data_IF_475098360940
#
_entry.id   IF_475098360940
#
_cell.length_a   1.000
_cell.length_b   1.000
_cell.length_c   1.000
_cell.angle_alpha   90.00
_cell.angle_beta   90.00
_cell.angle_gamma   90.00
#
_symmetry.space_group_name_H-M   'P 1'
#
loop_
_entity.id
_entity.type
_entity.pdbx_description
1 polymer ?
#
# COMPACT_ATOMS: atom_id res chain seq x y z
N UNK A 1 -1.76 -6.10 -1.95
CA UNK A 1 -1.01 -5.70 -0.83
C UNK A 1 -0.52 -6.86 0.30
N UNK A 2 0.70 -6.81 0.12
CA UNK A 2 1.89 -7.69 1.01
C UNK A 2 1.20 -8.05 2.38
N UNK A 3 1.54 -9.22 3.08
CA UNK A 3 1.35 -9.28 4.55
C UNK A 3 2.21 -7.92 5.04
N UNK A 4 3.11 -7.49 4.91
CA UNK A 4 3.75 -6.51 5.53
C UNK A 4 3.53 -4.84 5.19
N UNK A 5 2.32 -4.94 4.37
CA UNK A 5 1.72 -3.53 4.30
C UNK A 5 0.85 -2.52 5.55
N UNK A 6 1.94 -1.51 6.17
CA UNK A 6 1.03 -0.79 7.66
C UNK A 6 1.51 -1.64 8.45
N UNK A 7 1.87 -0.69 9.58
CA UNK A 7 2.39 -1.54 10.80
C UNK A 7 1.22 -1.20 11.73
N UNK A 8 1.04 -2.00 12.63
CA UNK A 8 0.09 -1.75 13.78
C UNK A 8 0.19 -0.61 13.72
N UNK A 9 -1.63 -0.03 14.29
CA UNK A 9 -1.55 1.46 14.35
C UNK A 9 -0.60 2.56 13.87
N UNK A 10 -0.42 2.47 12.46
CA UNK A 10 0.45 3.34 11.88
C UNK A 10 -0.67 4.06 10.79
N UNK A 11 -1.13 5.09 11.59
CA UNK A 11 -2.08 5.95 10.66
C UNK A 11 -1.33 6.00 10.29
N UNK A 12 -0.83 6.99 9.79
CA UNK A 12 -0.32 7.93 8.67
C UNK A 12 0.81 7.03 7.32
N UNK A 13 0.91 5.41 7.73
CA UNK A 13 1.69 4.73 6.68
C UNK A 13 0.20 3.78 6.14
N UNK A 14 -0.78 3.75 6.68
CA UNK A 14 -2.06 3.13 6.58
C UNK A 14 -2.41 4.07 5.64
N UNK A 15 -2.65 5.22 5.82
CA UNK A 15 -3.03 6.29 5.62
C UNK A 15 -2.42 6.79 4.24
N UNK A 16 -1.06 6.65 3.95
CA UNK A 16 -0.65 6.61 2.36
C UNK A 16 -1.04 5.90 1.59
N UNK A 17 -0.95 4.62 1.99
CA UNK A 17 -1.43 3.20 1.57
C UNK A 17 -2.11 3.21 0.42
N UNK A 18 -3.11 3.87 1.35
CA UNK A 18 -4.68 4.20 0.93
C UNK A 18 -4.59 5.50 -0.23
N UNK A 19 -4.13 6.18 0.15
CA UNK A 19 -4.11 7.39 -1.30
C UNK A 19 -2.98 7.02 -2.17
N UNK A 20 -1.97 6.14 -2.26
CA UNK A 20 -1.10 5.64 -3.44
C UNK A 20 -2.01 4.48 -4.57
N UNK A 21 -2.98 3.86 -3.50
CA UNK A 21 -3.70 2.56 -3.99
C UNK A 21 -4.54 3.58 -4.89
N UNK A 22 -5.97 4.70 -4.31
CA UNK A 22 -6.54 5.17 -5.19
C UNK A 22 -5.21 6.15 -6.57
N UNK A 23 -4.14 6.11 -6.26
CA UNK A 23 -3.88 7.04 -7.60
C UNK A 23 -3.86 6.19 -8.51
N UNK A 24 -3.03 4.56 -8.03
CA UNK A 24 -3.05 3.54 -9.11
C UNK A 24 -4.22 3.60 -9.86
N UNK A 25 -5.69 3.72 -9.09
CA UNK A 25 -6.88 3.53 -10.02
C UNK A 25 -7.07 4.43 -11.30
N UNK A 26 -6.41 5.49 -11.04
CA UNK A 26 -6.42 6.76 -12.26
C UNK A 26 -5.45 6.14 -13.41
N UNK A 27 -4.27 6.08 -12.58
CA UNK A 27 -2.79 5.16 -13.61
C UNK A 27 -2.96 4.14 -14.36
N UNK A 28 -3.61 2.99 -13.77
CA UNK A 28 -3.94 1.60 -14.43
C UNK A 28 -4.48 1.83 -15.93
N UNK A 29 -4.00 1.26 -16.94
CA UNK A 29 -4.72 1.14 -18.08
C UNK A 29 -5.50 -0.63 -18.44
N UNK A 30 -5.54 -1.07 -17.20
CA UNK A 30 -5.77 -2.31 -17.80
C UNK A 30 -6.55 -2.63 -16.04
N UNK A 31 -7.65 -3.33 -16.17
CA UNK A 31 -7.98 -4.21 -14.45
C UNK A 31 -7.02 -5.37 -14.41
N UNK A 32 -6.73 -5.19 -12.82
CA UNK A 32 -6.34 -6.28 -12.13
C UNK A 32 -4.56 -6.06 -12.07
N UNK A 33 -4.52 -5.06 -12.86
CA UNK A 33 -2.80 -5.38 -12.97
C UNK A 33 -2.35 -4.88 -11.74
N UNK A 34 -1.35 -5.89 -10.93
CA UNK A 34 -0.68 -5.24 -10.18
C UNK A 34 0.42 -4.52 -10.15
N UNK A 35 0.59 -3.59 -9.50
CA UNK A 35 1.42 -2.27 -8.69
C UNK A 35 2.17 -2.52 -7.45
N UNK A 36 3.29 -2.91 -7.28
CA UNK A 36 3.87 -2.63 -6.03
C UNK A 36 3.94 -1.24 -5.73
N UNK A 37 3.67 -1.25 -4.60
CA UNK A 37 3.96 0.01 -3.13
C UNK A 37 4.93 0.06 -2.23
N UNK A 38 5.58 1.05 -1.95
CA UNK A 38 6.74 1.46 -1.36
C UNK A 38 6.18 1.45 0.16
N UNK A 39 5.91 0.77 1.00
CA UNK A 39 5.48 0.52 2.11
C UNK A 39 5.63 -1.15 2.34
N UNK A 40 6.55 -1.01 3.58
CA UNK A 40 7.20 -2.43 4.13
C UNK A 40 6.63 -1.75 5.86
N UNK A 41 6.42 -2.79 6.82
CA UNK A 41 6.82 -3.22 8.01
C UNK A 41 7.51 -4.38 7.99
N UNK A 42 8.52 -4.13 8.89
CA UNK A 42 8.93 -5.01 9.60
C UNK A 42 8.90 -5.04 11.06
N UNK A 43 8.03 -6.75 11.48
CA UNK A 43 7.99 -6.41 12.89
C UNK A 43 8.70 -6.59 13.64
N UNK A 44 9.18 -6.03 14.77
CA UNK A 44 10.17 -6.40 15.97
C UNK A 44 9.87 -7.52 16.54
N UNK A 45 10.61 -8.37 17.24
CA UNK A 45 10.25 -9.61 18.21
C UNK A 45 10.86 -9.20 19.57
#
# INVERSE_FOLDING_TARGET
>A
MGANAGGPHNVEQQTQIVKATLEQLEKIETPGKIVPLPFEYVAKI
#
